data_IF_363936274651
#
_entry.id   IF_363936274651
#
_cell.length_a   1.000
_cell.length_b   1.000
_cell.length_c   1.000
_cell.angle_alpha   90.00
_cell.angle_beta   90.00
_cell.angle_gamma   90.00
#
_symmetry.space_group_name_H-M   'P 1'
#
loop_
_entity.id
_entity.type
_entity.pdbx_description
1 polymer ?
#
# COMPACT_ATOMS: atom_id res chain seq x y z
N UNK A 1 -13.61 -2.22 -17.38
CA UNK A 1 -13.12 -3.59 -16.87
C UNK A 1 -11.76 -3.93 -17.08
N UNK A 2 -10.44 -4.30 -16.49
CA UNK A 2 -9.11 -4.30 -16.80
C UNK A 2 -9.39 -6.26 -17.57
N UNK A 3 -8.37 -6.59 -18.57
CA UNK A 3 -8.66 -7.49 -18.88
C UNK A 3 -8.13 -8.67 -17.89
N UNK A 4 -8.48 -9.58 -17.69
CA UNK A 4 -8.44 -11.07 -16.80
C UNK A 4 -6.60 -11.01 -17.40
N UNK A 5 -5.69 -11.17 -16.36
CA UNK A 5 -4.13 -10.77 -16.85
C UNK A 5 -3.40 -10.11 -17.12
N UNK A 6 -4.02 -8.83 -17.08
CA UNK A 6 -3.47 -8.08 -17.26
C UNK A 6 -2.32 -7.47 -16.23
N UNK A 7 -1.25 -6.90 -16.09
CA UNK A 7 -0.82 -6.32 -15.04
C UNK A 7 -1.11 -4.67 -14.81
N UNK A 8 -1.70 -4.63 -13.56
CA UNK A 8 -1.63 -2.81 -13.46
C UNK A 8 -1.16 -2.03 -14.37
N UNK A 9 -0.95 -1.19 -14.79
CA UNK A 9 -0.30 0.47 -15.48
C UNK A 9 0.34 0.59 -13.98
N UNK A 10 0.11 0.48 -13.08
CA UNK A 10 0.30 1.67 -11.53
C UNK A 10 1.33 1.19 -11.22
N UNK A 11 2.28 2.65 -11.07
CA UNK A 11 3.54 2.28 -10.35
C UNK A 11 3.70 2.17 -8.87
N UNK A 12 5.10 2.67 -8.45
CA UNK A 12 5.26 2.48 -6.91
C UNK A 12 6.17 3.97 -6.70
N UNK A 13 6.31 4.77 -5.67
CA UNK A 13 6.74 5.66 -5.47
C UNK A 13 8.26 5.09 -4.94
N UNK A 14 9.26 6.02 -4.97
CA UNK A 14 10.27 5.69 -4.26
C UNK A 14 9.52 5.85 -2.66
N UNK A 15 10.26 5.29 -1.70
CA UNK A 15 10.37 5.49 -0.49
C UNK A 15 10.70 7.07 0.27
N UNK A 16 11.20 7.84 -0.26
CA UNK A 16 11.06 8.95 0.27
C UNK A 16 10.15 9.55 -0.24
N UNK A 17 9.81 9.45 -1.36
CA UNK A 17 8.28 10.27 -1.99
C UNK A 17 7.42 9.71 -1.32
N UNK A 18 7.25 8.47 -1.28
CA UNK A 18 6.25 7.88 -0.49
C UNK A 18 6.14 9.00 1.19
N UNK A 19 7.20 8.91 2.03
CA UNK A 19 7.46 9.64 2.90
C UNK A 19 6.75 11.35 3.02
N UNK A 20 7.66 11.75 1.91
CA UNK A 20 6.85 13.30 1.70
C UNK A 20 5.45 13.59 1.48
N UNK A 21 4.72 12.45 0.80
CA UNK A 21 3.49 12.56 0.44
C UNK A 21 2.99 12.19 1.37
N UNK A 22 3.16 11.47 2.59
CA UNK A 22 2.51 11.37 4.01
C UNK A 22 2.56 12.71 5.18
N UNK A 23 3.89 13.03 4.91
CA UNK A 23 4.28 14.67 5.57
C UNK A 23 2.77 15.73 4.79
N UNK A 24 2.85 15.91 3.67
CA UNK A 24 2.20 16.63 2.62
C UNK A 24 0.43 16.59 3.15
N UNK A 25 0.08 14.97 3.20
CA UNK A 25 -1.31 14.79 3.56
C UNK A 25 -1.21 15.28 5.23
N UNK A 26 -0.49 14.99 5.89
CA UNK A 26 -0.60 15.56 7.38
C UNK A 26 -0.74 16.84 7.60
N UNK A 27 -0.09 17.23 7.01
CA UNK A 27 0.30 19.09 7.31
C UNK A 27 -0.96 19.66 6.95
N UNK A 28 -2.13 19.28 5.28
CA UNK A 28 -2.90 19.84 4.86
C UNK A 28 -4.57 19.38 5.47
N UNK A 29 -3.94 18.25 7.05
CA UNK A 29 -5.45 17.88 7.90
C UNK A 29 -6.22 16.67 7.08
N UNK A 30 -5.61 16.05 6.12
CA UNK A 30 -6.10 15.20 5.17
C UNK A 30 -6.04 13.73 5.82
N UNK A 31 -5.75 13.37 7.16
CA UNK A 31 -5.89 12.37 8.10
C UNK A 31 -6.40 10.82 7.26
N UNK A 32 -7.43 11.20 7.03
CA UNK A 32 -7.78 9.96 5.98
C UNK A 32 -7.54 9.36 5.16
N UNK A 33 -6.77 10.12 4.36
CA UNK A 33 -5.81 9.77 3.39
C UNK A 33 -4.66 9.40 3.64
N UNK A 34 -4.21 10.24 4.49
CA UNK A 34 -3.05 9.65 5.22
C UNK A 34 -2.97 8.31 5.79
N UNK A 35 -4.30 7.87 6.66
CA UNK A 35 -4.08 6.60 7.34
C UNK A 35 -4.27 5.86 5.98
N UNK A 36 -5.22 6.03 4.99
CA UNK A 36 -5.30 5.06 4.22
C UNK A 36 -4.04 4.34 3.51
N UNK A 37 -2.87 5.77 3.08
CA UNK A 37 -1.50 5.37 2.31
C UNK A 37 -0.63 4.68 3.66
N UNK A 38 -1.11 4.75 4.52
CA UNK A 38 -0.06 3.87 5.37
C UNK A 38 -0.88 2.69 5.56
N UNK A 39 -1.94 2.47 6.42
CA UNK A 39 -2.57 0.96 6.36
C UNK A 39 -2.32 0.03 4.90
N UNK A 40 -2.39 1.10 3.71
CA UNK A 40 -2.04 -0.13 2.41
C UNK A 40 -0.53 -0.32 2.18
N UNK A 41 0.49 0.51 2.74
CA UNK A 41 1.50 0.40 2.61
C UNK A 41 1.92 -0.67 3.39
N UNK A 42 1.52 -0.50 5.37
CA UNK A 42 1.98 -1.90 6.11
C UNK A 42 1.09 -2.65 6.23
N UNK A 43 -0.10 -3.18 5.27
CA UNK A 43 -0.42 -4.56 5.51
C UNK A 43 -0.42 -5.14 4.26
N UNK A 44 0.34 -4.26 3.20
CA UNK A 44 0.54 -4.82 1.26
C UNK A 44 -1.05 -5.19 0.93
N UNK A 45 -2.29 -5.32 1.70
CA UNK A 45 -3.43 -5.76 0.86
C UNK A 45 -4.28 -4.78 -0.19
N UNK A 46 -4.36 -5.91 -1.35
CA UNK A 46 -5.59 -5.19 -2.24
C UNK A 46 -6.54 -4.26 -1.53
N UNK A 47 -6.43 -3.25 -2.55
CA UNK A 47 -7.57 -1.51 -2.00
C UNK A 47 -9.18 -2.34 -1.70
N UNK A 48 -9.47 -3.73 -1.99
CA UNK A 48 -11.15 -4.22 -1.62
C UNK A 48 -10.68 -4.46 -0.39
N UNK A 49 -9.73 -4.90 0.07
CA UNK A 49 -9.43 -5.69 1.23
C UNK A 49 -9.08 -4.73 2.65
N UNK A 50 -8.45 -3.30 1.81
CA UNK A 50 -8.12 -2.29 2.86
C UNK A 50 -8.87 -1.53 3.37
N UNK A 51 -10.27 -1.38 2.33
CA UNK A 51 -11.12 -0.39 2.35
C UNK A 51 -12.37 -1.21 3.77
N UNK A 52 -11.74 -2.30 3.74
CA UNK A 52 -13.30 -3.54 4.90
C UNK A 52 -12.91 -3.14 6.40
N UNK A 53 -11.08 -2.55 6.72
CA UNK A 53 -11.17 -2.53 8.10
C UNK A 53 -11.70 -1.23 8.55
N UNK A 54 -12.56 -1.88 9.90
CA UNK A 54 -12.77 -1.22 11.02
C UNK A 54 -11.33 -1.19 12.38
N UNK A 55 -12.08 0.14 12.52
CA UNK A 55 -11.22 0.52 14.19
C UNK A 55 -10.63 -0.78 15.00
N UNK A 56 -11.86 -1.68 15.18
CA UNK A 56 -11.24 -2.99 16.35
C UNK A 56 -10.06 -3.71 15.32
N UNK A 57 -10.25 -4.03 14.00
CA UNK A 57 -9.23 -4.79 13.32
C UNK A 57 -7.94 -4.68 13.71
N UNK A 58 -7.85 -2.84 13.30
CA UNK A 58 -6.28 -2.36 13.29
C UNK A 58 -5.81 -1.79 14.70
N UNK A 59 -6.43 -1.30 15.57
CA UNK A 59 -6.04 -0.63 16.77
C UNK A 59 -5.83 -1.65 18.31
N UNK A 60 -4.71 -1.55 19.05
CA UNK A 60 -4.48 -1.94 20.01
C UNK A 60 -4.28 -3.77 19.72
N UNK A 61 -4.10 -3.87 18.54
CA UNK A 61 -3.94 -5.33 18.25
C UNK A 61 -2.51 -5.72 17.76
N UNK A 62 -1.99 -6.60 17.79
CA UNK A 62 -0.62 -7.40 17.84
C UNK A 62 -0.12 -7.54 16.02
N UNK A 63 -1.71 -8.41 15.63
CA UNK A 63 -1.73 -8.48 14.11
C UNK A 63 -3.86 -8.49 13.89
N UNK A 64 -3.39 -8.33 12.47
CA UNK A 64 -4.34 -8.43 11.37
C UNK A 64 -4.84 -9.44 10.88
N UNK A 65 -5.75 -9.97 11.13
CA UNK A 65 -6.37 -11.09 10.24
C UNK A 65 -7.29 -10.96 8.85
N UNK A 66 -6.59 -11.30 7.45
CA UNK A 66 -7.37 -10.55 6.50
C UNK A 66 -7.93 -11.95 5.49
N UNK A 67 -9.21 -12.05 5.19
CA UNK A 67 -9.33 -12.90 4.12
C UNK A 67 -9.57 -12.39 2.86
N UNK A 68 -8.64 -12.45 1.95
CA UNK A 68 -8.54 -11.64 0.91
C UNK A 68 -9.92 -11.83 -0.09
N UNK A 69 -10.67 -10.78 -0.26
CA UNK A 69 -11.81 -11.09 -1.31
C UNK A 69 -11.50 -12.23 -2.39
N UNK A 70 -10.50 -11.32 -3.18
CA UNK A 70 -10.13 -12.21 -4.28
C UNK A 70 -9.85 -13.61 -4.18
N UNK A 71 -8.71 -14.27 -3.40
CA UNK A 71 -8.76 -15.47 -3.35
C UNK A 71 -9.28 -16.45 -2.34
N UNK A 72 -10.01 -15.76 -1.03
CA UNK A 72 -10.55 -16.53 -0.08
C UNK A 72 -9.52 -17.07 0.76
N UNK A 73 -8.18 -16.91 0.52
CA UNK A 73 -6.98 -16.75 1.63
C UNK A 73 -7.20 -15.97 2.55
N UNK A 74 -7.07 -16.20 4.06
CA UNK A 74 -6.76 -16.09 5.10
C UNK A 74 -5.30 -15.69 4.63
N UNK A 75 -4.88 -14.42 5.93
CA UNK A 75 -3.25 -14.40 6.42
C UNK A 75 -3.05 -13.73 7.37
N UNK A 76 -2.38 -13.64 8.30
CA UNK A 76 -2.31 -12.73 9.99
C UNK A 76 -1.15 -12.11 9.15
N UNK A 77 -1.20 -10.70 9.57
CA UNK A 77 -0.04 -9.28 9.44
C UNK A 77 0.18 -9.08 10.49
N UNK A 78 1.29 -8.97 10.63
CA UNK A 78 1.85 -8.64 11.96
C UNK A 78 1.86 -7.15 12.46
N UNK A 79 1.67 -6.26 13.23
CA UNK A 79 1.71 -4.86 13.46
C UNK A 79 2.90 -4.61 14.32
N UNK A 80 3.68 -4.29 14.31
CA UNK A 80 4.74 -3.72 15.17
C UNK A 80 4.43 -2.71 16.06
N UNK A 81 4.78 -2.12 17.17
CA UNK A 81 4.99 -1.27 17.98
C UNK A 81 4.62 -0.08 17.17
N UNK A 82 5.41 0.58 16.24
CA UNK A 82 5.49 1.70 15.86
C UNK A 82 4.67 1.97 14.60
N UNK A 83 4.29 0.83 13.63
CA UNK A 83 2.83 1.21 13.03
C UNK A 83 1.67 1.14 14.29
N UNK A 84 1.71 0.66 15.41
CA UNK A 84 0.15 0.83 16.60
C UNK A 84 0.63 1.67 17.03
N UNK A 85 1.91 2.64 17.28
CA UNK A 85 1.62 4.05 17.71
C UNK A 85 1.24 5.00 16.53
N UNK A 86 1.52 4.78 15.38
CA UNK A 86 1.04 5.53 14.32
C UNK A 86 -0.52 5.67 14.08
N UNK A 87 -0.92 3.93 14.09
CA UNK A 87 -2.27 3.92 14.18
C UNK A 87 -2.88 4.88 15.11
N UNK A 88 -2.73 4.80 16.53
CA UNK A 88 -3.00 5.70 17.38
C UNK A 88 -3.00 6.93 17.18
N UNK A 89 -1.68 7.19 16.46
CA UNK A 89 -2.46 8.79 16.51
C UNK A 89 -2.97 9.20 15.63
N UNK A 90 -3.62 8.44 14.45
CA UNK A 90 -4.14 8.69 13.54
C UNK A 90 -5.78 8.73 13.61
N UNK A 91 -6.14 7.89 14.56
CA UNK A 91 -7.39 7.62 15.39
C UNK A 91 -7.92 8.96 16.30
N UNK A 92 -6.45 9.46 16.87
CA UNK A 92 -6.48 10.86 17.66
C UNK A 92 -7.09 11.47 16.61
N UNK A 93 -6.53 11.99 15.47
CA UNK A 93 -6.90 13.04 14.59
C UNK A 93 -7.84 13.00 13.66
N UNK A 94 -8.53 11.83 13.86
CA UNK A 94 -9.48 11.18 12.86
C UNK A 94 -10.79 11.84 13.93
N UNK A 95 -10.53 12.20 15.47
CA UNK A 95 -11.70 12.40 16.36
C UNK A 95 -12.05 11.18 17.01
N UNK A 96 -12.08 10.22 16.91
CA UNK A 96 -11.79 8.97 17.72
C UNK A 96 -12.91 8.15 17.46
N UNK A 97 -13.21 7.83 16.66
CA UNK A 97 -14.41 7.33 16.14
C UNK A 97 -14.96 5.75 16.82
N UNK A 98 -16.13 5.85 16.38
CA UNK A 98 -16.47 4.29 17.27
C UNK A 98 -15.76 3.33 16.78
N UNK A 99 -15.69 2.35 17.58
CA UNK A 99 -14.36 0.94 17.05
C UNK A 99 -14.99 0.08 16.32
N UNK A 100 -16.27 0.09 15.52
CA UNK A 100 -17.07 -0.47 14.49
C UNK A 100 -16.78 -0.17 13.25
N UNK A 101 -16.65 1.66 13.54
CA UNK A 101 -16.87 2.02 12.41
C UNK A 101 -15.40 1.92 11.35
N UNK A 102 -15.90 1.85 9.95
CA UNK A 102 -15.14 2.02 9.08
C UNK A 102 -13.58 2.69 9.43
N UNK A 103 -12.23 2.34 9.17
CA UNK A 103 -11.36 3.37 9.12
C UNK A 103 -11.41 4.02 7.51
N UNK A 104 -11.66 3.51 7.02
CA UNK A 104 -12.60 4.65 5.89
C UNK A 104 -13.65 4.81 5.27
N UNK A 105 -14.49 5.16 5.92
CA UNK A 105 -15.79 5.68 5.80
C UNK A 105 -15.98 6.21 4.20
N UNK A 106 -17.33 5.95 3.96
CA UNK A 106 -17.83 6.90 3.18
C UNK A 106 -18.39 8.40 3.76
N UNK A 107 -18.73 9.33 2.92
CA UNK A 107 -19.54 10.18 3.37
C UNK A 107 -20.63 10.20 4.14
N UNK A 108 -21.69 8.91 3.90
CA UNK A 108 -22.59 8.48 4.45
C UNK A 108 -22.38 8.15 6.35
N UNK A 109 -21.04 7.77 6.30
CA UNK A 109 -20.55 7.09 7.66
C UNK A 109 -20.96 5.66 7.74
N UNK A 110 -21.66 4.80 7.04
CA UNK A 110 -22.71 3.34 7.35
C UNK A 110 -21.63 2.83 6.56
N UNK A 111 -21.11 2.98 5.38
CA UNK A 111 -20.66 2.32 4.43
C UNK A 111 -18.75 2.83 4.37
N UNK A 112 -17.88 1.12 3.67
CA UNK A 112 -16.61 1.73 3.42
C UNK A 112 -16.78 2.64 2.03
N UNK A 113 -15.72 3.59 2.09
CA UNK A 113 -15.29 4.03 1.24
C UNK A 113 -15.05 3.49 -0.72
N UNK A 114 -15.82 3.88 -1.77
CA UNK A 114 -15.63 3.65 -2.75
C UNK A 114 -14.12 3.44 -3.61
N UNK A 115 -13.91 2.14 -4.13
CA UNK A 115 -12.30 2.17 -5.21
C UNK A 115 -11.98 3.63 -6.08
N UNK A 116 -13.41 3.55 -6.45
CA UNK A 116 -13.36 4.93 -7.70
C UNK A 116 -13.38 6.43 -6.60
N UNK A 117 -13.72 6.38 -5.86
CA UNK A 117 -13.44 7.62 -5.09
C UNK A 117 -12.39 7.91 -4.34
N UNK A 118 -11.71 6.63 -4.05
CA UNK A 118 -10.35 6.60 -3.80
C UNK A 118 -9.47 6.97 -5.13
N UNK A 119 -9.58 6.20 -5.93
CA UNK A 119 -8.67 6.49 -7.14
C UNK A 119 -8.79 8.35 -7.51
N UNK A 120 -10.22 8.71 -8.13
CA UNK A 120 -10.26 10.31 -8.08
C UNK A 120 -9.91 11.09 -7.40
N UNK A 121 -9.69 10.72 -5.91
CA UNK A 121 -8.85 11.52 -5.01
C UNK A 121 -7.42 11.27 -4.92
N UNK A 122 -6.73 10.13 -5.15
CA UNK A 122 -5.08 10.03 -5.43
C UNK A 122 -4.99 11.06 -6.80
N UNK A 123 -5.46 11.17 -8.10
CA UNK A 123 -5.71 11.72 -8.91
C UNK A 123 -4.99 13.27 -8.76
N UNK A 124 -6.16 13.33 -8.28
CA UNK A 124 -6.20 15.35 -6.82
C UNK A 124 -4.75 15.43 -6.41
N UNK A 125 -4.24 14.24 -5.45
CA UNK A 125 -3.19 14.36 -4.90
C UNK A 125 -1.85 14.29 -5.49
N UNK A 126 -1.98 13.51 -6.44
CA UNK A 126 -0.68 13.23 -7.76
C UNK A 126 -0.64 14.86 -8.39
N UNK A 127 -1.31 15.43 -8.74
CA UNK A 127 -1.51 16.80 -9.11
C UNK A 127 -0.70 18.05 -8.14
N UNK A 128 -1.68 17.99 -6.90
CA UNK A 128 -1.46 19.20 -6.12
C UNK A 128 0.14 18.79 -5.33
N UNK A 129 0.38 17.62 -5.17
CA UNK A 129 1.39 17.71 -4.52
C UNK A 129 2.84 17.80 -5.66
N UNK A 130 2.45 17.54 -6.87
CA UNK A 130 3.70 17.05 -7.61
C UNK A 130 3.85 15.95 -7.66
N UNK A 131 3.49 14.68 -7.22
CA UNK A 131 4.40 13.86 -7.35
C UNK A 131 4.34 13.31 -8.48
N UNK A 132 5.92 12.58 -8.52
CA UNK A 132 6.77 12.24 -9.82
C UNK A 132 6.49 10.85 -9.67
N UNK A 133 5.48 10.41 -10.03
CA UNK A 133 4.61 9.25 -11.00
C UNK A 133 3.76 9.23 -11.50
N UNK A 134 3.88 7.94 -12.85
CA UNK A 134 2.69 8.90 -14.11
C UNK A 134 1.55 7.93 -13.62
N UNK A 135 1.47 6.35 -13.32
CA UNK A 135 0.08 6.22 -12.92
C UNK A 135 0.36 5.78 -11.29
N UNK A 136 -0.27 6.74 -10.56
CA UNK A 136 -0.62 6.93 -9.50
C UNK A 136 -2.20 6.56 -9.03
N UNK A 137 -2.59 5.22 -8.56
CA UNK A 137 -3.68 4.38 -8.44
C UNK A 137 -3.66 3.80 -6.87
N UNK A 138 -4.51 3.26 -7.02
CA UNK A 138 -5.26 2.16 -5.35
C UNK A 138 -4.43 0.87 -5.63
N UNK A 139 -3.13 0.87 -6.29
CA UNK A 139 -1.92 -0.45 -6.24
C UNK A 139 -0.86 0.05 -5.71
N UNK A 140 -1.07 1.85 -5.79
CA UNK A 140 0.56 2.40 -5.59
C UNK A 140 1.49 1.77 -4.29
N UNK A 141 0.58 1.81 -3.19
CA UNK A 141 1.13 1.96 -1.95
C UNK A 141 1.45 0.19 -1.32
N UNK A 142 0.57 -0.41 -2.34
CA UNK A 142 1.20 -1.84 -2.38
C UNK A 142 2.45 -2.33 -3.19
N UNK A 143 2.32 -1.67 -3.93
CA UNK A 143 3.64 -1.65 -4.82
C UNK A 143 4.82 -0.79 -4.33
N UNK A 144 4.62 0.40 -3.90
CA UNK A 144 5.81 0.84 -2.68
C UNK A 144 6.47 0.23 -1.45
N UNK A 145 5.52 -0.55 -0.75
CA UNK A 145 5.61 -1.31 -0.05
C UNK A 145 6.67 -2.43 -0.63
N UNK A 146 6.29 -3.48 -1.99
CA UNK A 146 7.01 -4.46 -2.33
C UNK A 146 7.86 -3.91 -2.84
N UNK A 147 8.43 -2.98 -3.26
CA UNK A 147 9.69 -2.36 -4.05
C UNK A 147 10.56 -1.91 -2.61
N UNK A 148 10.31 -1.33 -1.56
CA UNK A 148 10.37 -1.25 -0.35
C UNK A 148 11.39 -1.92 0.43
N UNK A 149 10.76 -3.61 0.32
CA UNK A 149 11.14 -4.84 0.90
C UNK A 149 12.18 -5.25 -0.06
N UNK A 150 12.19 -5.10 -1.16
CA UNK A 150 13.25 -5.40 -1.89
C UNK A 150 14.48 -5.03 -1.40
N UNK A 151 14.40 -3.48 -2.02
CA UNK A 151 15.66 -2.72 -1.74
C UNK A 151 15.88 -2.71 -0.54
N UNK A 152 15.49 -2.64 0.53
CA UNK A 152 15.84 -2.73 2.00
C UNK A 152 16.66 -4.13 2.56
N UNK A 153 16.42 -5.38 1.87
CA UNK A 153 16.58 -6.80 1.60
C UNK A 153 17.71 -6.74 0.54
N UNK A 154 18.55 -5.59 0.37
CA UNK A 154 19.24 -5.93 -0.87
C UNK A 154 19.13 -6.53 -2.17
N UNK A 155 18.22 -6.86 -2.58
CA UNK A 155 17.43 -6.72 -3.38
C UNK A 155 17.92 -8.31 -3.81
N UNK A 156 18.06 -8.94 -2.59
CA UNK A 156 17.96 -10.54 -2.90
C UNK A 156 17.11 -11.47 -3.64
N UNK A 157 16.71 -12.64 -3.94
CA UNK A 157 16.28 -13.83 -4.11
C UNK A 157 15.51 -13.93 -3.64
N UNK A 158 15.85 -14.32 -1.91
CA UNK A 158 15.10 -14.59 -0.70
C UNK A 158 13.66 -13.44 -0.93
N UNK A 159 14.14 -12.20 -0.60
CA UNK A 159 13.13 -11.04 -0.35
C UNK A 159 12.36 -11.09 -1.84
N UNK A 160 12.35 -11.36 -3.11
CA UNK A 160 11.21 -12.17 -3.90
C UNK A 160 10.73 -13.37 -3.62
N UNK A 161 10.78 -14.17 -3.09
CA UNK A 161 10.97 -15.89 -2.49
C UNK A 161 9.45 -14.94 -1.46
N UNK A 162 10.05 -13.73 -0.47
CA UNK A 162 8.96 -13.65 0.83
C UNK A 162 8.01 -12.65 -0.28
N UNK A 163 8.83 -11.82 -0.95
CA UNK A 163 7.76 -10.85 -1.34
C UNK A 163 6.44 -11.73 -2.38
N UNK A 164 6.68 -12.92 -2.67
CA UNK A 164 5.37 -13.61 -3.30
C UNK A 164 4.53 -14.16 -2.81
N UNK A 165 5.08 -14.55 -1.43
CA UNK A 165 4.39 -14.92 -0.47
C UNK A 165 2.85 -13.99 0.13
N UNK A 166 3.60 -12.68 0.80
CA UNK A 166 3.03 -11.65 1.08
C UNK A 166 2.17 -10.98 0.50
N UNK A 167 2.54 -10.81 -1.03
CA UNK A 167 1.42 -10.14 -2.16
C UNK A 167 0.85 -11.65 -2.60
N UNK A 168 0.35 -12.98 -2.03
CA UNK A 168 0.04 -13.93 -2.31
C UNK A 168 -0.48 -13.70 -4.20
N UNK A 169 1.19 -13.88 -5.16
CA UNK A 169 1.27 -13.84 -6.40
C UNK A 169 1.30 -15.55 -6.85
N UNK A 170 1.13 -16.06 -8.19
CA UNK A 170 1.26 -16.97 -8.43
C UNK A 170 2.62 -17.31 -8.94
N UNK A 171 3.27 -16.65 -9.32
CA UNK A 171 4.88 -16.51 -9.42
C UNK A 171 5.52 -15.36 -9.22
N UNK A 172 7.04 -16.10 -9.41
CA UNK A 172 7.96 -14.94 -8.89
C UNK A 172 8.12 -13.95 -10.35
N UNK A 173 7.74 -14.38 -11.09
CA UNK A 173 8.15 -13.47 -12.19
C UNK A 173 6.55 -12.42 -12.60
N UNK A 174 5.75 -12.86 -11.90
CA UNK A 174 4.19 -11.85 -11.69
C UNK A 174 4.94 -10.32 -10.92
N UNK A 175 5.87 -11.24 -9.51
CA UNK A 175 6.33 -10.33 -8.43
C UNK A 175 7.40 -8.98 -8.96
N UNK A 176 7.79 -10.03 -9.54
CA UNK A 176 9.04 -9.25 -10.51
C UNK A 176 8.50 -7.97 -11.05
N UNK A 177 7.68 -8.36 -12.06
CA UNK A 177 6.99 -6.98 -13.16
C UNK A 177 6.07 -6.15 -11.68
N UNK A 178 5.33 -6.69 -11.19
CA UNK A 178 4.28 -5.88 -10.28
C UNK A 178 5.72 -5.30 -9.10
N UNK A 179 6.28 -5.11 -8.88
CA UNK A 179 7.23 -4.34 -8.17
C UNK A 179 8.41 -3.26 -8.77
N UNK A 180 8.09 -3.57 -10.25
CA UNK A 180 8.40 -2.72 -11.05
C UNK A 180 10.28 -2.73 -11.39
N UNK A 181 10.98 -4.48 -11.40
CA UNK A 181 12.01 -4.73 -11.92
C UNK A 181 11.88 -4.80 -13.19
N UNK A 182 12.60 -3.80 -13.58
CA UNK A 182 13.12 -3.54 -14.99
C UNK A 182 14.30 -4.10 -15.95
N UNK A 183 14.09 -4.38 -17.27
CA UNK A 183 15.02 -5.03 -18.04
C UNK A 183 16.36 -3.90 -17.69
N UNK A 184 15.87 -2.95 -17.58
CA UNK A 184 17.48 -1.60 -17.28
C UNK A 184 18.40 -2.32 -16.23
N UNK A 185 17.30 -2.61 -14.91
CA UNK A 185 18.17 -2.67 -13.63
C UNK A 185 19.23 -4.07 -14.02
N UNK A 186 19.05 -4.78 -14.71
CA UNK A 186 19.51 -5.90 -15.54
C UNK A 186 20.65 -5.89 -16.51
N UNK A 187 20.49 -4.83 -17.04
CA UNK A 187 20.99 -4.33 -17.81
C UNK A 187 22.52 -3.60 -17.15
N UNK A 188 21.99 -2.72 -16.17
CA UNK A 188 22.90 -2.14 -15.07
C UNK A 188 23.77 -2.79 -14.82
N UNK A 189 23.61 -3.82 -14.30
CA UNK A 189 24.47 -4.96 -13.97
C UNK A 189 25.52 -5.03 -14.98
N UNK A 190 25.25 -5.43 -16.17
CA UNK A 190 26.05 -5.78 -16.84
C UNK A 190 27.08 -4.19 -16.92
N UNK A 191 26.11 -3.54 -17.15
CA UNK A 191 26.90 -1.99 -16.99
C UNK A 191 28.32 -1.77 -15.94
N UNK A 192 28.26 -2.31 -15.14
CA UNK A 192 29.00 -2.38 -13.75
C UNK A 192 30.20 -3.20 -14.02
N UNK A 193 29.79 -3.91 -14.45
CA UNK A 193 31.40 -4.93 -14.66
C UNK A 193 32.20 -3.83 -15.19
N UNK A 194 33.70 -4.14 -14.55
CA UNK A 194 34.76 -3.27 -14.82
C UNK A 194 35.91 -4.81 -14.99
N UNK A 195 36.56 -4.76 -15.68
CA UNK A 195 38.17 -5.41 -15.94
C UNK A 195 39.26 -4.66 -15.43
#
# INVERSE_FOLDING_TARGET
MAKKNQLTTSEHLDYQEYERLLQCLHDDGEYKWEMYARLSFCTACRVSDVIQFKWHHILNVPSVNVTEKKTGKTRTIPINPSVQKKFREMYILLGRPDMKDYVLPSTQGDKPITIQRINQKLKWFKSKYRLKIDNFSTHTFRKTFGRYVYETSNRSAESLLLLNKILNHHSIQTTKAYIGITQDEINGIFNSIQF
#
